data_IF_856200689627
#
_entry.id   IF_856200689627
#
_cell.length_a   1.000
_cell.length_b   1.000
_cell.length_c   1.000
_cell.angle_alpha   90.00
_cell.angle_beta   90.00
_cell.angle_gamma   90.00
#
_symmetry.space_group_name_H-M   'P 1'
#
loop_
_entity.id
_entity.type
_entity.pdbx_description
1 polymer ?
#
# COMPACT_ATOMS: atom_id res chain seq x y z
N UNK A 1 2.20 -27.16 3.44
CA UNK A 1 1.62 -27.90 4.57
C UNK A 1 1.22 -29.10 4.77
N UNK A 2 1.49 -29.90 5.71
CA UNK A 2 0.98 -31.34 5.99
C UNK A 2 -0.67 -31.27 6.16
N UNK A 3 -1.40 -32.38 5.66
CA UNK A 3 -2.54 -32.50 6.17
C UNK A 3 -2.20 -34.00 6.74
N UNK A 4 -3.26 -34.21 7.41
CA UNK A 4 -3.97 -35.88 7.75
C UNK A 4 -4.68 -36.53 6.51
N UNK A 5 -4.09 -37.34 5.68
CA UNK A 5 -4.72 -38.16 4.83
C UNK A 5 -5.01 -39.72 5.63
N UNK A 6 -6.56 -40.03 5.39
CA UNK A 6 -6.68 -41.19 5.95
C UNK A 6 -7.88 -41.69 4.56
N UNK A 7 -6.60 -42.77 4.17
CA UNK A 7 -6.85 -44.10 3.31
C UNK A 7 -6.96 -45.73 3.31
N UNK A 8 -7.35 -46.38 2.55
CA UNK A 8 -7.27 -47.74 2.43
C UNK A 8 -6.82 -47.83 1.42
N UNK A 9 -5.62 -48.61 1.69
CA UNK A 9 -4.08 -48.94 1.30
C UNK A 9 -3.82 -50.16 1.36
N UNK A 10 -3.00 -50.85 -0.04
CA UNK A 10 -2.03 -51.63 0.02
C UNK A 10 -0.64 -51.45 0.57
N UNK A 11 -0.61 -50.54 1.24
CA UNK A 11 1.41 -50.07 1.89
C UNK A 11 0.59 -49.72 3.02
N UNK A 12 1.45 -49.80 4.35
CA UNK A 12 2.01 -49.33 5.36
C UNK A 12 2.36 -48.12 5.19
N UNK A 13 1.48 -46.95 5.88
CA UNK A 13 2.57 -45.85 6.03
C UNK A 13 1.58 -44.88 7.30
N UNK A 14 2.25 -44.77 7.86
CA UNK A 14 1.68 -43.54 9.61
C UNK A 14 1.14 -44.61 10.65
N UNK A 15 0.24 -44.32 10.74
CA UNK A 15 -0.72 -44.86 11.49
C UNK A 15 -2.00 -45.72 11.50
N UNK A 16 -1.57 -46.73 11.81
CA UNK A 16 -3.28 -47.56 11.43
C UNK A 16 -4.02 -47.07 12.13
N UNK A 17 -5.89 -46.86 11.63
CA UNK A 17 -6.60 -46.91 12.13
C UNK A 17 -7.65 -47.56 12.65
N UNK A 18 -7.33 -48.31 13.81
CA UNK A 18 -7.73 -49.90 14.08
C UNK A 18 -9.10 -49.90 13.69
N UNK A 19 -10.23 -48.42 14.27
CA UNK A 19 -11.65 -48.70 14.16
C UNK A 19 -12.22 -49.16 13.04
N UNK A 20 -11.30 -48.37 11.68
CA UNK A 20 -11.85 -48.73 10.54
C UNK A 20 -11.29 -49.54 9.93
N UNK A 21 -9.76 -50.24 9.90
CA UNK A 21 -9.08 -51.43 9.73
C UNK A 21 -10.09 -52.89 10.07
N UNK A 22 -10.51 -52.87 10.99
CA UNK A 22 -11.97 -54.14 11.66
C UNK A 22 -12.94 -53.96 11.07
N UNK A 23 -13.08 -52.77 10.69
CA UNK A 23 -14.84 -52.51 10.13
C UNK A 23 -14.38 -52.53 8.60
N UNK A 24 -13.57 -52.48 8.22
CA UNK A 24 -13.17 -52.23 6.71
C UNK A 24 -12.37 -53.95 6.29
N UNK A 25 -11.53 -53.59 6.57
CA UNK A 25 -10.50 -54.91 6.03
C UNK A 25 -10.28 -55.77 6.69
N UNK A 26 -11.73 -56.59 7.57
CA UNK A 26 -11.60 -57.74 8.64
C UNK A 26 -11.40 -59.05 7.12
N UNK A 27 -12.20 -58.98 5.64
CA UNK A 27 -12.14 -59.66 5.21
C UNK A 27 -10.58 -59.61 4.18
N UNK A 28 -10.22 -58.33 4.33
CA UNK A 28 -8.99 -57.92 3.66
C UNK A 28 -7.67 -57.65 4.14
N UNK A 29 -7.32 -58.44 4.64
CA UNK A 29 -5.99 -58.44 4.83
C UNK A 29 -4.89 -58.02 4.48
N UNK A 30 -4.67 -58.06 3.04
CA UNK A 30 -3.93 -57.53 2.12
C UNK A 30 -3.61 -55.96 1.91
N UNK A 31 -5.09 -55.05 2.81
CA UNK A 31 -5.24 -53.35 3.14
C UNK A 31 -4.59 -53.31 4.76
N UNK A 32 -4.31 -52.00 4.35
CA UNK A 32 -4.55 -51.54 5.60
C UNK A 32 -5.02 -49.87 5.68
N UNK A 33 -6.09 -49.84 6.39
CA UNK A 33 -6.65 -48.56 6.55
C UNK A 33 -5.48 -47.24 7.81
N UNK A 34 -5.00 -46.62 6.95
CA UNK A 34 -4.10 -45.64 7.50
C UNK A 34 -4.24 -44.16 7.57
N UNK A 35 -3.41 -43.52 8.24
CA UNK A 35 -3.56 -41.68 8.82
C UNK A 35 -1.84 -41.39 8.87
N UNK A 36 -1.91 -40.48 7.53
CA UNK A 36 -0.90 -40.14 7.76
C UNK A 36 -0.93 -38.60 7.61
N UNK A 37 0.53 -37.68 7.88
CA UNK A 37 0.34 -36.28 7.03
C UNK A 37 1.19 -36.71 5.42
N UNK A 38 0.34 -35.93 4.41
CA UNK A 38 1.19 -35.85 3.20
C UNK A 38 1.25 -33.97 3.18
N UNK A 39 2.55 -34.09 2.35
CA UNK A 39 2.57 -32.71 2.22
C UNK A 39 1.87 -32.04 1.02
N UNK A 40 0.73 -31.43 1.39
CA UNK A 40 0.20 -30.17 0.54
C UNK A 40 0.29 -28.89 -0.13
N UNK A 41 -0.05 -28.63 -1.20
CA UNK A 41 -0.01 -27.30 -1.61
C UNK A 41 -1.01 -26.85 -2.31
N UNK A 42 -2.43 -27.71 -2.09
CA UNK A 42 -3.45 -27.49 -2.02
C UNK A 42 -4.41 -26.95 -1.19
N UNK A 43 -4.09 -25.93 -0.18
CA UNK A 43 -4.35 -25.13 0.69
C UNK A 43 -5.19 -24.20 0.55
N UNK A 44 -6.49 -23.70 1.34
CA UNK A 44 -7.22 -22.34 0.93
C UNK A 44 -6.73 -21.37 0.12
N UNK A 45 -5.35 -20.81 1.11
CA UNK A 45 -4.41 -19.89 0.55
C UNK A 45 -4.47 -20.00 -1.16
N UNK A 46 -3.75 -20.84 -1.37
CA UNK A 46 -3.47 -21.39 -2.94
C UNK A 46 -4.75 -22.10 -4.04
N UNK A 47 -5.72 -22.23 -3.32
CA UNK A 47 -7.01 -22.16 -3.93
C UNK A 47 -8.08 -20.66 -4.10
N UNK A 48 -7.23 -20.24 -3.55
CA UNK A 48 -8.01 -18.30 -3.56
C UNK A 48 -7.30 -17.47 -4.69
N UNK A 49 -6.06 -17.81 -4.26
CA UNK A 49 -4.89 -17.22 -5.49
C UNK A 49 -4.77 -17.75 -6.68
N UNK A 50 -4.99 -19.11 -6.95
CA UNK A 50 -5.08 -19.74 -8.60
C UNK A 50 -6.46 -19.26 -9.13
N UNK A 51 -7.73 -18.93 -8.20
CA UNK A 51 -9.16 -18.89 -8.29
C UNK A 51 -9.06 -16.68 -9.01
N UNK A 52 -8.29 -16.26 -8.21
CA UNK A 52 -7.94 -15.06 -8.42
C UNK A 52 -7.07 -14.48 -9.69
N UNK A 53 -6.13 -15.49 -9.73
CA UNK A 53 -5.42 -15.58 -11.41
C UNK A 53 -6.14 -15.54 -12.47
N UNK A 54 -7.14 -16.73 -12.22
CA UNK A 54 -8.11 -16.80 -13.39
C UNK A 54 -9.01 -15.81 -13.29
N UNK A 55 -9.64 -15.47 -12.95
CA UNK A 55 -10.39 -14.37 -12.74
C UNK A 55 -9.52 -13.06 -13.69
N UNK A 56 -8.44 -13.02 -12.77
CA UNK A 56 -7.92 -11.76 -13.39
C UNK A 56 -6.98 -11.76 -15.33
N UNK A 57 -6.79 -13.32 -15.44
CA UNK A 57 -6.42 -13.62 -17.43
C UNK A 57 -7.96 -13.60 -17.70
N UNK A 58 -9.07 -13.51 -17.41
CA UNK A 58 -10.09 -13.48 -17.89
C UNK A 58 -10.22 -11.77 -18.13
N UNK A 59 -9.89 -10.91 -17.30
CA UNK A 59 -10.54 -9.70 -17.72
C UNK A 59 -9.42 -8.35 -17.96
N UNK A 60 -7.55 -8.93 -17.98
CA UNK A 60 -6.61 -7.89 -18.13
C UNK A 60 -6.71 -7.87 -20.13
N UNK A 61 -6.73 -6.78 -20.14
CA UNK A 61 -6.82 -6.36 -21.46
C UNK A 61 -4.58 -6.22 -22.01
N UNK A 62 -4.50 -6.30 -21.00
CA UNK A 62 -2.67 -6.49 -20.71
C UNK A 62 -2.30 -7.30 -21.39
N UNK A 63 -1.21 -7.28 -22.65
CA UNK A 63 -0.69 -8.73 -23.28
C UNK A 63 0.48 -8.98 -22.08
N UNK A 64 1.36 -7.93 -21.54
CA UNK A 64 2.16 -8.64 -19.90
C UNK A 64 1.61 -9.13 -19.22
N UNK A 65 0.92 -8.24 -18.77
CA UNK A 65 0.33 -8.90 -17.46
C UNK A 65 -0.64 -10.27 -17.63
N UNK A 66 -1.27 -10.41 -18.83
CA UNK A 66 -1.67 -12.14 -19.58
C UNK A 66 -0.65 -13.30 -19.51
N UNK A 67 0.57 -12.63 -19.99
CA UNK A 67 1.43 -13.69 -19.79
C UNK A 67 2.44 -14.02 -18.61
N UNK A 68 2.45 -12.98 -17.22
CA UNK A 68 2.79 -13.05 -16.26
C UNK A 68 1.89 -13.92 -15.40
N UNK A 69 0.72 -13.60 -15.86
CA UNK A 69 0.10 -14.48 -15.06
C UNK A 69 -0.13 -15.74 -15.17
N UNK A 70 -0.37 -16.35 -16.62
CA UNK A 70 0.01 -17.43 -17.14
C UNK A 70 1.07 -17.76 -16.43
N UNK A 71 2.09 -17.28 -16.76
CA UNK A 71 3.65 -17.82 -15.69
C UNK A 71 3.28 -18.60 -14.77
N UNK A 72 2.88 -17.54 -13.97
CA UNK A 72 2.60 -17.37 -12.43
C UNK A 72 1.29 -18.44 -12.06
N UNK A 73 0.26 -19.34 -12.96
CA UNK A 73 -0.71 -19.78 -12.92
C UNK A 73 0.11 -21.60 -13.12
N UNK A 74 1.12 -21.92 -14.24
CA UNK A 74 2.07 -23.03 -14.08
C UNK A 74 2.53 -23.45 -13.01
N UNK A 75 2.95 -22.37 -12.23
CA UNK A 75 3.17 -22.75 -10.69
C UNK A 75 1.99 -23.83 -9.84
N UNK A 76 0.78 -23.14 -9.97
CA UNK A 76 -0.18 -23.67 -9.42
C UNK A 76 -0.56 -24.83 -10.10
N UNK A 77 -0.20 -25.41 -10.87
CA UNK A 77 -0.58 -26.53 -11.67
C UNK A 77 -1.46 -27.72 -10.81
N UNK A 78 -0.49 -28.04 -9.67
CA UNK A 78 -0.96 -28.98 -8.77
C UNK A 78 -2.12 -28.26 -7.71
N UNK A 79 -2.51 -27.35 -7.69
CA UNK A 79 -3.57 -26.89 -7.05
C UNK A 79 -5.07 -26.44 -7.58
N UNK A 80 -5.88 -26.91 -6.83
CA UNK A 80 -7.19 -26.74 -7.50
C UNK A 80 -7.39 -25.35 -7.20
N UNK A 81 -8.65 -24.49 -7.96
CA UNK A 81 -9.31 -23.55 -8.02
C UNK A 81 -9.83 -23.84 -7.10
N UNK A 82 -10.49 -22.22 -5.93
CA UNK A 82 -11.29 -22.61 -5.18
C UNK A 82 -12.53 -22.43 -5.61
N UNK A 83 -13.95 -23.13 -5.27
CA UNK A 83 -15.05 -22.74 -5.55
C UNK A 83 -16.01 -22.40 -4.46
N UNK A 84 -15.61 -22.42 -3.63
CA UNK A 84 -16.05 -21.58 -2.11
C UNK A 84 -15.22 -20.76 -1.63
N UNK A 85 -15.44 -19.65 -2.44
CA UNK A 85 -14.52 -18.62 -1.93
C UNK A 85 -14.63 -18.46 -0.52
N UNK A 86 -16.06 -18.06 0.44
CA UNK A 86 -16.61 -17.62 2.07
C UNK A 86 -15.75 -18.90 2.64
N UNK A 87 -15.86 -19.99 2.40
CA UNK A 87 -15.64 -21.09 3.22
C UNK A 87 -14.00 -21.10 3.13
N UNK A 88 -13.47 -20.95 2.45
CA UNK A 88 -11.75 -21.36 2.46
C UNK A 88 -11.49 -19.24 2.61
N UNK A 89 -12.24 -18.68 2.73
CA UNK A 89 -11.33 -17.19 3.64
C UNK A 89 -11.48 -17.41 4.93
N UNK A 90 -12.60 -18.15 5.33
CA UNK A 90 -12.87 -18.38 7.04
C UNK A 90 -12.05 -20.01 7.16
N UNK A 91 -11.29 -20.64 6.70
CA UNK A 91 -10.38 -21.88 6.85
C UNK A 91 -9.16 -21.04 7.08
N UNK A 92 -8.72 -19.73 6.58
CA UNK A 92 -7.79 -19.07 6.83
C UNK A 92 -6.97 -18.99 7.75
N UNK A 93 -5.90 -19.31 8.77
CA UNK A 93 -5.54 -18.85 10.18
C UNK A 93 -4.12 -18.33 9.35
N UNK A 94 -4.13 -16.63 9.56
CA UNK A 94 -2.91 -16.39 9.48
C UNK A 94 -1.64 -16.59 10.97
N UNK A 95 -0.81 -16.87 10.27
CA UNK A 95 0.73 -17.80 10.81
C UNK A 95 1.22 -16.51 10.44
N UNK A 96 2.80 -16.07 11.37
CA UNK A 96 3.90 -15.50 11.46
C UNK A 96 4.32 -15.61 9.91
N UNK A 97 4.64 -17.19 10.24
CA UNK A 97 5.49 -17.11 8.47
C UNK A 97 4.34 -17.15 7.09
N UNK A 98 3.47 -16.36 7.18
CA UNK A 98 2.48 -16.47 6.36
C UNK A 98 2.38 -14.80 5.93
N UNK A 99 3.20 -14.36 6.14
CA UNK A 99 3.03 -12.46 5.74
C UNK A 99 2.67 -11.96 4.90
N UNK A 100 3.81 -12.82 3.86
CA UNK A 100 3.34 -12.34 2.14
C UNK A 100 2.47 -12.58 1.70
N UNK A 101 2.03 -13.97 2.47
CA UNK A 101 0.21 -14.00 2.01
C UNK A 101 -1.10 -13.03 2.32
N UNK A 102 -0.81 -12.73 3.28
CA UNK A 102 -1.93 -11.59 3.74
C UNK A 102 -2.12 -10.19 2.75
N UNK A 103 -0.89 -10.01 2.30
CA UNK A 103 -1.29 -9.00 1.22
C UNK A 103 -1.84 -9.28 -0.14
N UNK A 104 -1.47 -10.53 -0.36
CA UNK A 104 -2.13 -11.17 -1.56
C UNK A 104 -3.49 -11.68 -1.56
N UNK A 105 -3.70 -12.04 -0.04
CA UNK A 105 -5.12 -12.66 0.80
C UNK A 105 -6.26 -11.49 0.49
N UNK A 106 -6.01 -10.69 0.63
CA UNK A 106 -6.79 -8.92 0.83
C UNK A 106 -6.96 -8.96 -0.80
N UNK A 107 -5.97 -8.94 -1.57
CA UNK A 107 -6.37 -8.22 -2.92
C UNK A 107 -7.45 -9.59 -3.41
N UNK A 108 -6.94 -10.95 -3.45
CA UNK A 108 -8.01 -12.01 -3.47
C UNK A 108 -9.79 -11.74 -2.78
N UNK A 109 -9.68 -11.29 -1.86
CA UNK A 109 -10.95 -10.73 -1.19
C UNK A 109 -11.87 -9.88 -1.90
N UNK A 110 -11.26 -8.80 -2.35
CA UNK A 110 -11.21 -7.93 -3.04
C UNK A 110 -11.64 -7.86 -4.56
N UNK A 111 -11.04 -9.33 -5.23
CA UNK A 111 -11.54 -9.43 -6.96
C UNK A 111 -12.08 -10.78 -6.46
N UNK A 112 -12.76 -11.61 -5.65
CA UNK A 112 -13.42 -12.34 -5.49
C UNK A 112 -14.86 -12.88 -5.07
N UNK A 113 -14.39 -11.61 -3.90
CA UNK A 113 -16.06 -11.72 -3.46
C UNK A 113 -17.42 -10.76 -3.68
N UNK A 114 -17.26 -10.23 -4.92
CA UNK A 114 -18.30 -10.08 -5.55
C UNK A 114 -18.79 -8.22 -5.16
N UNK A 115 -18.29 -7.79 -3.76
CA UNK A 115 -18.53 -7.18 -3.02
C UNK A 115 -17.37 -5.89 -3.39
N UNK A 116 -17.67 -5.74 -4.87
CA UNK A 116 -16.56 -4.34 -5.60
C UNK A 116 -17.77 -3.44 -4.62
N UNK A 117 -17.04 -2.10 -4.19
CA UNK A 117 -17.59 -0.94 -4.05
C UNK A 117 -18.32 -0.39 -5.30
N UNK A 118 -19.88 -0.78 -5.58
CA UNK A 118 -20.51 -0.75 -6.89
C UNK A 118 -21.19 0.54 -6.43
N UNK A 119 -20.77 1.81 -7.27
CA UNK A 119 -21.44 3.02 -7.71
C UNK A 119 -22.29 2.31 -8.93
N UNK A 120 -23.67 1.59 -8.31
CA UNK A 120 -24.86 1.66 -9.75
C UNK A 120 -24.79 2.55 -10.69
N UNK A 121 -24.27 2.98 -11.72
CA UNK A 121 -24.75 3.83 -13.05
C UNK A 121 -24.66 2.68 -14.20
N UNK A 122 -25.69 2.43 -14.79
CA UNK A 122 -26.06 1.73 -15.89
C UNK A 122 -25.77 0.52 -15.98
N UNK A 123 -25.61 -0.71 -17.04
CA UNK A 123 -25.35 -1.81 -17.11
C UNK A 123 -24.10 -2.69 -17.29
N UNK A 124 -23.24 -1.73 -16.90
CA UNK A 124 -21.73 -1.95 -17.22
C UNK A 124 -21.33 -1.80 -15.22
N UNK A 125 -21.02 -3.04 -14.95
CA UNK A 125 -20.17 -3.59 -13.70
C UNK A 125 -18.87 -2.74 -13.64
N UNK A 126 -18.90 -1.55 -13.23
CA UNK A 126 -17.66 -0.48 -13.16
C UNK A 126 -17.19 -1.08 -11.24
N UNK A 127 -15.42 -1.66 -11.61
CA UNK A 127 -14.96 -2.13 -10.23
C UNK A 127 -14.53 -0.92 -10.17
N UNK A 128 -14.87 0.20 -8.94
CA UNK A 128 -14.54 1.18 -8.07
C UNK A 128 -13.97 0.42 -6.98
N UNK A 129 -12.17 0.51 -7.04
CA UNK A 129 -11.37 1.07 -5.83
C UNK A 129 -11.44 2.26 -5.06
N UNK A 130 -12.20 2.36 -3.88
CA UNK A 130 -11.65 3.25 -3.16
C UNK A 130 -10.69 3.03 -2.84
N UNK A 131 -9.32 4.15 -2.72
CA UNK A 131 -8.18 4.49 -2.53
C UNK A 131 -8.38 5.69 -1.47
N UNK A 132 -7.69 6.05 -0.31
CA UNK A 132 -7.76 7.04 0.45
C UNK A 132 -6.83 7.86 -0.20
N UNK A 133 -7.02 8.68 -1.21
CA UNK A 133 -6.23 9.74 -2.45
C UNK A 133 -5.45 10.67 -1.31
N UNK A 134 -5.86 10.66 -0.44
CA UNK A 134 -4.29 11.86 0.48
C UNK A 134 -3.34 10.74 0.63
N UNK A 135 -3.49 9.59 1.46
CA UNK A 135 -2.40 8.52 1.21
C UNK A 135 -1.68 8.41 -0.20
N UNK A 136 -2.45 7.94 -0.94
CA UNK A 136 -2.00 7.81 -2.16
C UNK A 136 -1.11 8.75 -2.82
N UNK A 137 -1.76 10.00 -2.50
CA UNK A 137 -0.87 11.37 -3.49
C UNK A 137 0.48 11.25 -2.69
N UNK A 138 0.64 11.35 -1.22
CA UNK A 138 1.58 11.39 -0.64
C UNK A 138 3.23 10.57 -0.68
N UNK A 139 2.24 9.25 -0.93
CA UNK A 139 3.29 8.26 -1.08
C UNK A 139 3.64 8.39 -2.56
N UNK A 140 2.92 8.37 -3.22
CA UNK A 140 3.50 8.81 -5.03
C UNK A 140 4.48 10.28 -4.90
N UNK A 141 3.93 11.39 -4.40
CA UNK A 141 4.96 12.15 -4.41
C UNK A 141 6.37 12.16 -3.43
N UNK A 142 6.20 11.05 -2.53
CA UNK A 142 7.86 10.90 -1.69
C UNK A 142 8.28 9.74 -2.66
N UNK A 143 7.78 8.99 -3.67
CA UNK A 143 8.46 7.82 -4.15
C UNK A 143 9.20 8.69 -5.78
N UNK A 144 8.45 9.83 -6.22
CA UNK A 144 9.25 10.86 -7.29
C UNK A 144 9.87 11.26 -6.62
N UNK A 145 10.34 11.89 -5.19
CA UNK A 145 11.32 13.00 -4.90
C UNK A 145 12.49 11.67 -4.76
N UNK A 146 12.21 10.94 -4.14
CA UNK A 146 13.14 9.61 -3.46
C UNK A 146 13.98 9.52 -4.95
N UNK A 147 13.03 8.81 -6.00
CA UNK A 147 14.01 8.80 -7.44
C UNK A 147 14.87 9.43 -7.73
N UNK A 148 14.10 10.73 -8.10
CA UNK A 148 14.75 11.97 -8.36
C UNK A 148 15.75 12.78 -7.75
N UNK A 149 15.63 12.47 -6.21
CA UNK A 149 16.82 13.14 -5.34
C UNK A 149 17.80 11.76 -5.02
N UNK A 150 17.60 10.35 -5.83
CA UNK A 150 18.31 9.30 -5.44
C UNK A 150 19.93 10.00 -5.73
N UNK A 151 21.15 9.41 -5.03
CA UNK A 151 22.40 9.65 -5.72
C UNK A 151 22.96 11.38 -5.51
N UNK A 152 21.64 12.23 -5.23
CA UNK A 152 22.14 13.49 -5.30
C UNK A 152 22.93 14.08 -3.57
N UNK A 153 22.70 15.14 -3.41
CA UNK A 153 23.27 15.53 -1.93
C UNK A 153 22.29 16.00 -0.67
N UNK A 154 21.21 15.43 -1.09
CA UNK A 154 19.93 15.05 -0.22
C UNK A 154 19.70 13.71 0.49
N UNK A 155 19.47 13.83 1.23
CA UNK A 155 18.05 12.47 2.00
C UNK A 155 16.72 12.65 1.74
N UNK A 156 16.01 12.07 1.99
CA UNK A 156 14.38 11.92 2.07
C UNK A 156 13.88 11.06 2.99
N UNK A 157 13.45 11.38 4.03
CA UNK A 157 12.54 10.81 5.05
C UNK A 157 11.28 10.92 4.83
N UNK A 158 10.38 9.92 5.65
CA UNK A 158 9.03 9.87 4.98
C UNK A 158 8.15 9.53 6.36
N UNK A 159 6.93 10.23 6.67
CA UNK A 159 6.25 10.43 8.11
C UNK A 159 7.43 10.37 9.58
N UNK A 160 8.34 11.64 9.08
CA UNK A 160 9.87 11.77 9.94
C UNK A 160 8.87 11.78 11.46
N UNK A 161 9.66 10.77 12.75
CA UNK A 161 8.94 11.14 13.85
C UNK A 161 9.60 11.35 14.57
N UNK A 162 10.88 12.27 14.30
CA UNK A 162 11.84 12.69 14.92
C UNK A 162 12.01 13.60 16.21
N UNK A 163 10.31 14.33 15.95
CA UNK A 163 10.03 15.66 16.73
C UNK A 163 9.04 15.86 17.67
N UNK A 164 8.82 15.90 19.22
CA UNK A 164 7.48 16.39 19.53
C UNK A 164 7.47 17.32 19.81
N UNK A 165 5.81 18.13 19.66
CA UNK A 165 6.14 19.26 19.52
C UNK A 165 6.25 20.43 21.04
N UNK A 166 6.18 19.26 22.16
CA UNK A 166 6.59 19.63 23.87
C UNK A 166 7.61 18.56 24.47
N UNK A 167 8.51 19.24 24.92
CA UNK A 167 9.50 17.84 25.56
C UNK A 167 9.05 18.00 27.12
N UNK A 168 8.61 18.89 27.94
CA UNK A 168 8.45 18.95 28.96
C UNK A 168 6.42 19.34 29.33
N UNK A 169 6.39 18.34 30.52
CA UNK A 169 7.01 17.19 31.12
C UNK A 169 7.07 15.83 30.69
N UNK A 170 7.96 15.86 29.17
CA UNK A 170 7.95 14.44 28.70
C UNK A 170 7.73 15.16 27.42
N UNK A 171 8.21 13.70 26.21
CA UNK A 171 7.92 14.12 24.93
C UNK A 171 6.60 14.02 24.73
N UNK A 172 5.71 15.02 24.18
CA UNK A 172 4.35 14.74 24.22
C UNK A 172 3.87 15.57 22.95
N UNK A 173 2.75 15.15 21.81
CA UNK A 173 2.00 15.45 20.65
C UNK A 173 3.36 15.23 19.61
N UNK A 174 3.73 13.65 19.53
CA UNK A 174 4.45 13.60 18.32
C UNK A 174 4.17 14.15 16.88
N UNK A 175 5.11 14.81 16.48
CA UNK A 175 5.21 15.11 15.03
C UNK A 175 5.40 14.30 13.79
N UNK A 176 4.68 14.45 12.55
CA UNK A 176 4.74 13.38 11.53
C UNK A 176 4.45 14.41 9.93
N UNK A 177 5.38 15.22 9.86
CA UNK A 177 5.41 15.73 8.52
C UNK A 177 5.93 14.72 7.45
N UNK A 178 4.72 14.82 6.07
CA UNK A 178 4.74 13.71 4.98
C UNK A 178 6.03 13.47 4.69
N UNK A 179 6.79 14.30 4.44
CA UNK A 179 8.05 14.24 3.62
C UNK A 179 9.10 15.15 4.23
N UNK A 180 10.25 14.98 4.79
CA UNK A 180 11.41 15.62 4.93
C UNK A 180 12.45 15.53 4.36
N UNK A 181 12.92 16.41 3.70
CA UNK A 181 14.58 16.28 2.61
C UNK A 181 15.45 17.23 3.66
N UNK A 182 16.37 16.63 3.43
CA UNK A 182 17.73 17.27 4.14
C UNK A 182 18.67 16.88 3.40
N UNK A 183 19.84 18.44 3.47
CA UNK A 183 20.72 18.52 2.32
C UNK A 183 22.04 17.48 3.22
N UNK A 184 22.73 17.09 2.48
CA UNK A 184 23.89 16.15 3.21
C UNK A 184 25.77 17.22 3.65
N UNK A 185 25.01 18.19 3.48
CA UNK A 185 26.65 18.85 3.46
C UNK A 185 26.22 19.77 4.49
N UNK A 186 25.08 20.53 4.85
CA UNK A 186 24.99 20.96 5.86
C UNK A 186 23.90 20.87 6.66
N UNK A 187 23.07 20.23 6.61
CA UNK A 187 22.39 19.48 7.44
C UNK A 187 20.99 20.02 7.52
N UNK A 188 20.88 20.97 6.58
CA UNK A 188 19.84 21.88 6.40
C UNK A 188 18.33 21.28 5.82
N UNK A 189 17.47 21.59 6.77
CA UNK A 189 16.22 20.51 6.11
C UNK A 189 14.81 21.27 5.65
N UNK A 190 14.22 20.58 4.71
CA UNK A 190 12.76 21.17 4.34
C UNK A 190 11.82 20.30 4.73
N UNK A 191 10.68 20.43 4.52
CA UNK A 191 9.26 19.85 5.55
C UNK A 191 8.38 20.18 4.29
N UNK A 192 7.69 18.98 3.60
CA UNK A 192 7.00 19.16 2.74
C UNK A 192 5.66 18.32 3.40
N UNK A 193 4.73 18.85 3.18
CA UNK A 193 3.89 18.69 3.96
C UNK A 193 2.25 18.52 2.55
N UNK A 194 1.50 16.81 2.18
CA UNK A 194 0.71 17.04 0.94
C UNK A 194 -0.39 16.73 1.59
N UNK A 195 -1.28 17.80 1.06
CA UNK A 195 -2.99 18.08 0.81
C UNK A 195 -3.66 17.78 -0.66
N UNK A 196 -4.36 16.31 -0.42
CA UNK A 196 -5.51 16.74 -1.42
C UNK A 196 -6.86 17.06 -1.29
N UNK A 197 -6.66 18.04 -1.74
CA UNK A 197 -7.50 19.41 -1.35
C UNK A 197 -7.77 20.14 -2.54
N UNK A 198 -8.45 20.52 -3.35
CA UNK A 198 -8.58 21.49 -3.99
C UNK A 198 -8.31 23.01 -3.82
N UNK A 199 -7.63 23.82 -4.02
CA UNK A 199 -7.88 25.20 -3.74
C UNK A 199 -8.49 26.10 -4.87
N UNK A 200 -8.68 27.05 -4.30
CA UNK A 200 -9.49 28.12 -4.70
C UNK A 200 -9.27 29.90 -4.80
N UNK A 201 -9.35 30.28 -5.71
CA UNK A 201 -8.56 31.92 -5.53
C UNK A 201 -9.76 32.60 -5.10
N UNK A 202 -10.92 32.21 -5.55
CA UNK A 202 -12.22 33.01 -5.08
C UNK A 202 -12.14 32.88 -3.34
N UNK A 203 -11.76 32.08 -2.87
CA UNK A 203 -11.45 31.52 -1.10
C UNK A 203 -11.15 32.64 -0.65
N UNK A 204 -11.46 32.75 0.57
CA UNK A 204 -10.63 33.38 1.66
C UNK A 204 -9.55 32.19 1.78
N UNK A 205 -8.21 32.88 2.12
CA UNK A 205 -6.61 32.46 1.57
C UNK A 205 -6.73 30.93 0.77
N UNK A 206 -7.32 31.32 0.03
CA UNK A 206 -7.52 29.69 -1.31
C UNK A 206 -8.26 29.02 -0.82
N UNK A 207 -8.88 28.67 0.25
CA UNK A 207 -9.11 27.26 1.06
C UNK A 207 -8.47 26.70 1.70
N UNK A 208 -7.04 27.58 2.11
CA UNK A 208 -6.11 26.45 2.97
C UNK A 208 -6.68 26.89 4.31
N UNK A 209 -6.87 25.76 5.07
CA UNK A 209 -7.29 26.17 6.74
C UNK A 209 -6.58 26.12 7.96
N UNK A 210 -6.93 26.80 8.48
CA UNK A 210 -6.08 27.56 9.85
C UNK A 210 -5.41 26.40 10.24
N UNK A 211 -5.81 24.84 10.71
CA UNK A 211 -5.50 24.00 11.34
C UNK A 211 -3.76 23.79 9.79
N UNK A 212 -4.22 23.25 8.85
CA UNK A 212 -2.91 23.14 8.16
C UNK A 212 -1.98 24.14 8.28
N UNK A 213 -2.10 25.51 8.23
CA UNK A 213 -1.18 26.04 8.86
C UNK A 213 -0.50 26.91 9.89
N UNK A 214 -1.01 26.49 11.37
CA UNK A 214 -0.38 25.67 12.52
C UNK A 214 0.93 24.99 12.35
N UNK A 215 0.09 23.62 11.72
CA UNK A 215 0.78 22.58 11.36
C UNK A 215 2.14 22.84 10.93
N UNK A 216 2.29 23.69 9.64
CA UNK A 216 3.28 23.87 9.00
C UNK A 216 4.17 24.97 9.74
N UNK A 217 3.76 25.65 10.41
CA UNK A 217 4.59 26.61 11.26
C UNK A 217 5.07 26.00 12.69
N UNK A 218 4.33 24.86 13.30
CA UNK A 218 4.65 24.11 14.36
C UNK A 218 6.45 23.07 13.55
N UNK A 219 5.99 22.80 12.28
CA UNK A 219 7.08 22.31 11.25
C UNK A 219 8.33 22.91 11.45
N UNK A 220 8.01 24.02 10.99
CA UNK A 220 8.99 24.91 10.77
C UNK A 220 9.99 25.15 11.82
N UNK A 221 9.65 25.61 12.94
CA UNK A 221 10.12 25.83 14.25
C UNK A 221 10.49 24.72 14.73
N UNK A 222 9.93 23.65 14.89
CA UNK A 222 10.62 22.56 15.71
C UNK A 222 11.66 21.61 14.72
N UNK A 223 11.44 21.59 13.57
CA UNK A 223 12.87 20.94 12.15
C UNK A 223 13.73 22.06 12.31
N UNK A 224 13.68 23.10 12.34
CA UNK A 224 14.56 24.34 11.90
C UNK A 224 14.51 24.18 10.39
N UNK A 225 13.50 23.78 10.25
CA UNK A 225 13.29 23.89 8.48
C UNK A 225 13.52 25.27 7.77
N UNK A 226 14.29 25.45 6.95
CA UNK A 226 14.25 26.37 5.79
C UNK A 226 13.64 26.84 5.35
N UNK A 227 12.63 26.00 4.93
CA UNK A 227 11.40 26.17 4.28
C UNK A 227 10.70 25.37 4.49
N UNK A 228 8.85 25.28 4.83
CA UNK A 228 8.12 24.74 4.96
C UNK A 228 6.99 24.66 3.22
N UNK A 229 6.54 23.93 2.64
CA UNK A 229 6.08 23.41 1.42
C UNK A 229 5.13 22.53 1.39
N UNK A 230 3.41 23.20 1.11
CA UNK A 230 2.41 22.64 1.60
C UNK A 230 2.44 22.38 -0.64
N UNK A 231 2.14 20.86 -0.53
CA UNK A 231 2.15 20.47 -2.12
C UNK A 231 0.49 20.52 -2.28
N UNK A 232 -0.11 20.42 -3.41
CA UNK A 232 -1.47 19.80 -4.09
C UNK A 232 -1.15 20.07 -5.08
N UNK A 233 -2.44 18.91 -5.61
CA UNK A 233 -3.08 18.56 -6.87
C UNK A 233 -3.47 19.73 -7.86
N UNK A 234 -2.22 19.98 -9.12
CA UNK A 234 -2.88 21.16 -9.95
C UNK A 234 -4.36 21.00 -10.44
N UNK A 235 -4.73 22.39 -10.38
CA UNK A 235 -6.27 21.91 -10.96
C UNK A 235 -6.67 23.48 -11.73
N UNK A 236 -7.22 22.77 -13.31
CA UNK A 236 -7.89 24.12 -13.75
C UNK A 236 -8.06 25.59 -13.03
N UNK A 237 -8.42 25.39 -11.66
CA UNK A 237 -8.61 26.74 -11.16
C UNK A 237 -7.53 27.64 -10.48
N UNK A 238 -6.48 26.75 -10.12
CA UNK A 238 -4.97 27.15 -9.88
C UNK A 238 -4.01 26.37 -10.03
N UNK A 239 -3.21 27.00 -10.76
CA UNK A 239 -1.86 26.41 -11.59
C UNK A 239 -0.35 26.76 -11.03
N UNK A 240 0.71 26.19 -11.52
CA UNK A 240 2.20 26.14 -10.73
C UNK A 240 2.27 27.63 -11.00
N UNK A 241 1.71 28.62 -12.40
CA UNK A 241 1.92 29.91 -12.44
C UNK A 241 1.57 30.89 -11.07
N UNK A 242 0.86 30.23 -10.37
CA UNK A 242 0.32 30.80 -8.77
C UNK A 242 1.29 30.88 -7.77
N UNK A 243 2.38 31.93 -7.73
CA UNK A 243 3.23 32.13 -6.68
C UNK A 243 2.75 32.37 -5.06
N UNK A 244 1.97 31.20 -4.60
CA UNK A 244 1.41 31.70 -3.21
C UNK A 244 2.14 31.26 -2.23
N UNK A 245 2.48 32.58 -1.26
CA UNK A 245 3.84 32.22 0.08
C UNK A 245 2.90 33.35 1.06
N UNK A 246 3.52 32.30 2.45
CA UNK A 246 2.88 33.30 3.32
C UNK A 246 4.06 33.71 4.42
N UNK A 247 4.06 34.41 4.89
CA UNK A 247 5.56 34.97 5.63
C UNK A 247 4.56 35.20 7.02
N UNK A 248 5.14 35.03 8.00
CA UNK A 248 5.20 35.58 9.42
C UNK A 248 6.13 36.60 9.72
N UNK A 249 5.60 37.33 10.79
CA UNK A 249 6.91 38.48 11.22
C UNK A 249 8.18 37.65 11.89
N UNK A 250 7.69 36.50 11.97
CA UNK A 250 9.30 35.82 12.81
C UNK A 250 10.01 34.49 11.91
N UNK A 251 9.89 35.27 10.72
CA UNK A 251 10.41 34.30 9.89
C UNK A 251 9.93 33.05 9.01
N UNK A 252 8.59 32.56 10.10
CA UNK A 252 7.99 31.02 8.98
C UNK A 252 8.18 31.52 7.42
N UNK A 253 7.87 30.70 6.91
CA UNK A 253 8.04 31.30 5.45
C UNK A 253 7.31 29.66 5.11
N UNK A 254 6.21 29.51 4.85
CA UNK A 254 5.35 28.69 4.11
C UNK A 254 4.33 28.68 2.56
N UNK A 255 5.37 28.38 1.56
CA UNK A 255 5.26 28.31 0.12
C UNK A 255 4.12 26.88 -0.24
N UNK A 256 3.04 27.19 -1.09
CA UNK A 256 2.62 26.47 -1.83
C UNK A 256 2.95 26.11 -3.14
N UNK A 257 2.76 25.13 -3.43
CA UNK A 257 3.45 23.99 -4.56
C UNK A 257 2.54 23.23 -5.35
N UNK A 258 2.03 23.37 -6.38
CA UNK A 258 1.06 22.53 -7.23
C UNK A 258 1.87 21.32 -7.96
N UNK A 259 1.38 20.23 -7.88
CA UNK A 259 1.67 18.85 -8.65
C UNK A 259 1.25 19.03 -9.35
N UNK A 260 1.12 18.83 -11.05
CA UNK A 260 0.29 18.19 -11.94
C UNK A 260 1.06 16.34 -12.17
N UNK A 261 -0.57 16.00 -12.02
CA UNK A 261 -0.27 14.88 -11.67
C UNK A 261 -0.19 13.63 -13.48
N UNK A 262 -0.06 14.59 -14.33
CA UNK A 262 -0.14 14.69 -15.30
C UNK A 262 1.46 14.51 -16.05
N UNK A 263 2.24 15.44 -15.02
CA UNK A 263 3.50 15.57 -15.34
C UNK A 263 4.42 16.09 -14.18
N UNK A 264 3.97 14.88 -12.99
CA UNK A 264 4.76 15.10 -11.97
C UNK A 264 6.00 14.83 -12.14
N UNK A 265 6.56 14.47 -13.27
CA UNK A 265 8.16 14.94 -13.09
C UNK A 265 9.22 16.23 -13.26
N UNK A 266 8.47 16.79 -13.82
CA UNK A 266 8.50 18.23 -13.97
C UNK A 266 8.42 18.91 -12.91
N UNK A 267 6.81 19.05 -12.16
CA UNK A 267 6.28 19.70 -10.88
C UNK A 267 7.20 19.34 -9.69
N UNK A 268 7.81 18.19 -9.77
CA UNK A 268 8.99 17.75 -8.49
C UNK A 268 9.98 17.95 -9.08
N UNK A 269 10.65 18.67 -10.54
CA UNK A 269 12.02 18.94 -10.37
C UNK A 269 11.74 20.83 -10.38
N UNK A 270 10.97 21.31 -10.22
CA UNK A 270 10.54 22.74 -10.07
C UNK A 270 10.16 22.69 -8.02
N UNK A 271 9.85 21.89 -7.57
CA UNK A 271 10.07 21.64 -6.00
C UNK A 271 11.48 21.70 -5.93
N UNK A 272 12.23 20.91 -6.49
CA UNK A 272 13.53 20.74 -5.81
C UNK A 272 14.33 21.52 -6.25
N UNK A 273 14.16 22.45 -7.10
CA UNK A 273 14.67 23.42 -7.24
C UNK A 273 15.04 24.80 -6.33
N UNK A 274 13.81 24.60 -5.65
CA UNK A 274 13.76 25.20 -3.97
C UNK A 274 14.37 24.93 -2.98
N UNK A 275 15.30 23.62 -3.03
CA UNK A 275 16.00 23.51 -2.05
C UNK A 275 17.46 24.51 -2.53
N UNK A 276 17.88 25.03 -3.72
CA UNK A 276 19.16 24.89 -4.19
C UNK A 276 19.25 26.75 -3.62
N UNK A 277 18.12 27.50 -3.99
CA UNK A 277 18.27 28.44 -3.54
C UNK A 277 18.89 29.11 -2.30
N UNK A 278 19.88 29.50 -2.38
CA UNK A 278 20.89 29.81 -1.25
C UNK A 278 20.01 31.07 -0.65
N UNK A 279 19.22 31.09 0.09
CA UNK A 279 18.90 32.62 0.06
C UNK A 279 20.28 33.88 0.66
N UNK A 280 20.06 34.88 -0.46
CA UNK A 280 20.98 35.77 -0.89
C UNK A 280 20.39 36.87 0.25
#
# INVERSE_FOLDING_TARGET
SYEAIAENTTFFKGKILFSKQVKLNCFHKERNYVEYDAFTANRPENKLLKATLIYLCKRTTSSKNRSDIKSLLSVFSNVEASTDYKGDFAKYISDRNMKDYNTALMWCRVFLSGKSFTSFAGSEIALALLFPMETLFENYVAAVLRKKLSGSGFTVSVQDKTYHLFDEPGKKFLMKPDIVVRRKSDGVSFVLDTKWKILDAGKVNYGITQADMYQMFAYQKKYGAERVILLYPETEKISLEDNIEFRSDDDVVVRVQFIDLFNVTNSIAEVIQQFDVIAV
#
